data_IF_925752022894
#
_entry.id   IF_925752022894
#
_cell.length_a   1.000
_cell.length_b   1.000
_cell.length_c   1.000
_cell.angle_alpha   90.00
_cell.angle_beta   90.00
_cell.angle_gamma   90.00
#
_symmetry.space_group_name_H-M   'P 1'
#
loop_
_entity.id
_entity.type
_entity.pdbx_description
1 polymer ?
#
# COMPACT_ATOMS: atom_id res chain seq x y z
N UNK A 1 -19.17 -51.74 28.37
CA UNK A 1 -18.82 -49.49 29.25
C UNK A 1 -17.80 -49.63 28.22
N UNK A 2 -17.40 -48.21 27.73
CA UNK A 2 -16.40 -47.23 26.99
C UNK A 2 -16.60 -47.38 25.63
N UNK A 3 -17.03 -46.79 24.64
CA UNK A 3 -15.91 -46.07 23.91
C UNK A 3 -16.02 -44.77 23.81
N UNK A 4 -14.93 -43.65 24.12
CA UNK A 4 -15.01 -42.69 24.53
C UNK A 4 -14.76 -41.73 23.18
N UNK A 5 -15.46 -41.32 22.27
CA UNK A 5 -15.48 -40.50 21.61
C UNK A 5 -14.53 -39.17 21.92
N UNK A 6 -13.33 -39.12 21.32
CA UNK A 6 -12.37 -38.37 21.61
C UNK A 6 -12.71 -37.32 20.70
N UNK A 7 -13.01 -36.08 21.51
CA UNK A 7 -13.68 -34.61 20.82
C UNK A 7 -12.34 -34.15 20.39
N UNK A 8 -12.18 -33.99 19.30
CA UNK A 8 -11.06 -33.16 18.44
C UNK A 8 -11.40 -31.38 18.90
N UNK A 9 -10.61 -30.85 19.68
CA UNK A 9 -10.41 -29.50 20.29
C UNK A 9 -10.48 -28.94 18.75
N UNK A 10 -12.25 -28.26 18.33
CA UNK A 10 -12.01 -27.10 17.53
C UNK A 10 -11.07 -26.14 18.31
N UNK A 11 -10.27 -25.58 17.70
CA UNK A 11 -9.07 -24.58 17.88
C UNK A 11 -9.75 -23.77 16.72
N UNK A 12 -10.82 -22.75 17.74
CA UNK A 12 -11.06 -21.78 16.65
C UNK A 12 -9.97 -20.54 16.10
N UNK A 13 -10.02 -20.79 15.09
CA UNK A 13 -8.57 -19.38 14.56
C UNK A 13 -8.71 -18.52 14.83
N UNK A 14 -7.62 -17.78 15.87
CA UNK A 14 -7.66 -16.55 16.58
C UNK A 14 -8.01 -15.58 15.79
N UNK A 15 -8.95 -14.20 15.75
CA UNK A 15 -9.22 -13.55 14.75
C UNK A 15 -7.99 -12.93 14.90
N UNK A 16 -6.87 -13.22 13.34
CA UNK A 16 -5.92 -12.27 13.03
C UNK A 16 -6.45 -10.75 12.74
N UNK A 17 -5.18 -9.87 12.69
CA UNK A 17 -5.51 -8.36 12.88
C UNK A 17 -6.33 -8.27 11.72
N UNK A 18 -6.75 -8.63 10.78
CA UNK A 18 -7.33 -8.55 9.53
C UNK A 18 -9.12 -9.37 9.91
N UNK A 19 -9.57 -9.77 10.97
CA UNK A 19 -10.97 -9.96 11.29
C UNK A 19 -11.85 -8.46 12.03
N UNK A 20 -11.17 -7.91 12.20
CA UNK A 20 -11.75 -6.57 12.60
C UNK A 20 -11.63 -5.22 11.57
N UNK A 21 -11.33 -5.84 10.38
CA UNK A 21 -11.21 -5.12 9.12
C UNK A 21 -12.99 -5.75 8.20
N UNK A 22 -12.71 -7.24 8.36
CA UNK A 22 -13.62 -7.95 7.59
C UNK A 22 -15.12 -8.09 8.47
N UNK A 23 -15.61 -6.76 8.83
CA UNK A 23 -16.95 -7.16 9.52
C UNK A 23 -18.08 -7.89 8.80
N UNK A 24 -18.54 -8.36 8.50
CA UNK A 24 -19.84 -9.05 8.32
C UNK A 24 -20.65 -7.83 6.96
N UNK A 25 -20.75 -8.33 5.76
CA UNK A 25 -21.48 -7.52 4.87
C UNK A 25 -22.37 -6.13 4.94
N UNK A 26 -23.08 -6.66 6.31
CA UNK A 26 -23.88 -5.41 6.62
C UNK A 26 -23.76 -4.61 7.84
N UNK A 27 -22.39 -5.20 8.76
CA UNK A 27 -22.39 -4.45 9.55
C UNK A 27 -21.64 -3.11 9.90
N UNK A 28 -22.25 -1.98 10.47
CA UNK A 28 -21.32 -0.61 10.18
C UNK A 28 -19.77 -0.35 10.41
N UNK A 29 -19.50 0.07 9.60
CA UNK A 29 -18.24 0.33 9.62
C UNK A 29 -17.11 1.29 10.04
N UNK A 30 -17.29 1.75 11.46
CA UNK A 30 -17.40 3.17 12.45
C UNK A 30 -15.61 3.49 11.72
N UNK A 31 -14.71 2.93 11.04
CA UNK A 31 -14.12 3.23 10.19
C UNK A 31 -13.67 3.65 8.88
N UNK A 32 -15.12 3.48 8.19
CA UNK A 32 -14.71 3.91 6.68
C UNK A 32 -14.65 5.30 6.77
N UNK A 33 -15.07 6.41 7.33
CA UNK A 33 -15.03 7.84 6.86
C UNK A 33 -13.27 8.24 6.91
N UNK A 34 -12.71 7.38 7.78
CA UNK A 34 -11.13 7.65 8.35
C UNK A 34 -10.41 7.35 7.63
N UNK A 35 -10.88 5.87 7.25
CA UNK A 35 -10.29 5.23 5.88
C UNK A 35 -10.07 6.08 4.72
N UNK A 36 -11.85 6.35 4.38
CA UNK A 36 -11.54 6.88 2.96
C UNK A 36 -10.91 8.54 2.81
N UNK A 37 -10.51 8.91 4.14
CA UNK A 37 -9.62 10.36 4.08
C UNK A 37 -8.65 10.30 3.65
N UNK A 38 -7.87 9.43 4.52
CA UNK A 38 -6.39 8.67 4.75
C UNK A 38 -6.18 8.20 3.36
N UNK A 39 -7.18 7.29 2.97
CA UNK A 39 -6.92 6.72 1.65
C UNK A 39 -6.52 7.92 0.36
N UNK A 40 -7.51 8.81 0.38
CA UNK A 40 -7.02 10.19 -0.47
C UNK A 40 -6.11 11.11 -0.46
N UNK A 41 -5.63 11.27 1.07
CA UNK A 41 -4.14 11.66 1.40
C UNK A 41 -3.42 11.09 0.73
N UNK A 42 -3.41 9.86 0.65
CA UNK A 42 -2.47 8.75 0.40
C UNK A 42 -2.76 8.59 -1.47
N UNK A 43 -3.52 9.25 -2.20
CA UNK A 43 -3.29 9.71 -3.38
C UNK A 43 -4.53 8.40 -4.33
N UNK A 44 -5.25 7.43 -3.41
CA UNK A 44 -5.92 6.45 -3.85
C UNK A 44 -7.27 7.05 -4.49
N UNK A 45 -7.42 6.78 -5.95
CA UNK A 45 -8.30 6.99 -6.52
C UNK A 45 -9.41 6.41 -6.86
N UNK A 46 -10.34 6.75 -7.24
CA UNK A 46 -11.39 5.92 -7.76
C UNK A 46 -12.24 6.26 -9.12
N UNK A 47 -13.08 5.52 -9.75
CA UNK A 47 -13.26 4.17 -9.88
C UNK A 47 -12.32 2.98 -10.11
N UNK A 48 -12.15 2.02 -10.52
CA UNK A 48 -10.89 1.31 -11.08
C UNK A 48 -9.84 2.23 -11.92
N UNK A 49 -8.99 2.66 -11.96
CA UNK A 49 -8.51 3.10 -12.57
C UNK A 49 -7.72 2.62 -13.94
N UNK A 50 -8.34 2.98 -15.24
CA UNK A 50 -8.10 2.63 -16.59
C UNK A 50 -6.79 2.56 -17.30
N UNK A 51 -6.12 3.59 -16.69
CA UNK A 51 -4.43 3.48 -16.38
C UNK A 51 -3.96 2.91 -16.47
N UNK A 52 -2.60 1.84 -16.32
CA UNK A 52 -1.69 1.35 -15.63
C UNK A 52 -1.39 1.47 -14.13
N UNK A 53 -0.61 1.05 -13.47
CA UNK A 53 -0.27 1.60 -12.21
C UNK A 53 0.96 2.68 -11.91
N UNK A 54 0.83 3.25 -12.98
CA UNK A 54 2.00 4.28 -13.42
C UNK A 54 1.81 5.70 -12.53
N UNK A 55 2.84 6.23 -11.76
CA UNK A 55 2.92 7.37 -11.31
C UNK A 55 3.04 8.43 -12.22
N UNK A 56 1.84 9.41 -11.88
CA UNK A 56 1.79 10.21 -12.87
C UNK A 56 3.02 11.82 -12.66
N UNK A 57 3.55 11.50 -11.73
CA UNK A 57 4.13 12.50 -11.03
C UNK A 57 6.30 12.08 -11.78
N UNK A 58 6.21 10.57 -11.25
CA UNK A 58 7.37 10.33 -11.52
C UNK A 58 7.91 9.53 -12.68
N UNK A 59 6.78 8.95 -13.62
CA UNK A 59 6.34 7.43 -14.52
C UNK A 59 6.82 6.31 -13.86
N UNK A 60 6.73 5.74 -12.57
CA UNK A 60 7.07 4.80 -12.08
C UNK A 60 6.26 4.11 -12.06
N UNK A 61 5.97 2.73 -12.10
CA UNK A 61 5.00 1.41 -11.78
C UNK A 61 5.50 1.83 -10.49
N UNK A 62 3.85 1.91 -9.72
CA UNK A 62 4.00 1.12 -8.81
C UNK A 62 2.81 -0.20 -8.26
N UNK A 63 2.36 -0.09 -7.11
CA UNK A 63 1.62 -1.46 -7.07
C UNK A 63 -0.23 -1.05 -6.61
N UNK A 64 -0.65 -1.25 -7.65
CA UNK A 64 -2.05 -0.92 -7.34
C UNK A 64 -2.62 -1.93 -6.36
N UNK A 65 -3.26 -1.42 -5.38
CA UNK A 65 -4.41 -2.20 -5.02
C UNK A 65 -5.39 -1.77 -4.62
N UNK A 66 -6.70 -2.65 -4.39
CA UNK A 66 -7.87 -1.92 -4.19
C UNK A 66 -8.01 -2.17 -2.23
N UNK A 67 -8.42 -0.89 -2.04
CA UNK A 67 -9.27 -0.77 -0.79
C UNK A 67 -10.28 -0.92 -0.46
N UNK A 68 -10.81 -1.10 1.03
CA UNK A 68 -12.12 -1.37 1.29
C UNK A 68 -12.92 0.14 1.40
N UNK A 69 -12.71 0.95 1.15
CA UNK A 69 -13.57 1.55 0.57
C UNK A 69 -13.77 2.04 -0.57
N UNK A 70 -13.32 0.74 -1.81
CA UNK A 70 -13.77 0.62 -3.07
C UNK A 70 -13.02 1.59 -4.23
N UNK A 71 -11.66 2.48 -3.44
CA UNK A 71 -10.66 2.99 -4.39
C UNK A 71 -9.10 2.38 -4.11
N UNK A 72 -8.62 2.84 -5.33
CA UNK A 72 -7.65 2.19 -5.44
C UNK A 72 -6.34 2.50 -5.24
N UNK A 73 -5.56 2.63 -4.09
CA UNK A 73 -4.30 3.52 -3.69
C UNK A 73 -2.69 2.68 -4.36
N UNK A 74 -2.12 3.46 -4.93
CA UNK A 74 -0.66 3.01 -5.40
C UNK A 74 0.41 3.02 -3.95
N UNK A 75 0.96 1.92 -3.83
CA UNK A 75 2.13 1.59 -2.65
C UNK A 75 3.25 1.21 -3.52
N UNK A 76 4.43 2.16 -2.70
CA UNK A 76 5.70 2.07 -3.20
C UNK A 76 6.30 0.66 -3.47
N UNK A 77 6.43 0.16 -4.93
CA UNK A 77 6.55 -1.54 -4.75
C UNK A 77 8.46 -1.96 -4.48
N UNK A 78 8.16 -3.30 -4.49
CA UNK A 78 9.15 -3.74 -3.74
C UNK A 78 9.69 -3.42 -2.04
N UNK A 79 9.07 -2.64 -1.24
CA UNK A 79 9.43 -2.03 -0.34
C UNK A 79 8.27 -2.36 0.85
N UNK A 80 9.02 -3.13 1.93
CA UNK A 80 8.02 -3.40 3.01
C UNK A 80 8.98 -3.16 4.22
N UNK A 81 8.64 -1.88 4.88
CA UNK A 81 9.27 -0.94 6.01
C UNK A 81 8.54 -1.66 7.62
N UNK A 82 9.33 -1.47 8.19
CA UNK A 82 8.55 -1.63 9.66
C UNK A 82 7.84 -0.66 9.77
N UNK A 83 6.77 -1.33 10.74
CA UNK A 83 5.51 -0.01 11.02
C UNK A 83 5.60 0.85 11.78
N UNK A 84 6.42 0.43 12.69
CA UNK A 84 6.74 1.39 13.53
C UNK A 84 8.03 3.19 13.23
N UNK A 85 8.24 2.38 11.41
CA UNK A 85 9.59 3.66 11.37
C UNK A 85 8.39 4.37 10.03
N UNK A 86 7.06 4.00 9.65
CA UNK A 86 6.68 4.87 9.30
C UNK A 86 5.48 5.79 10.04
N UNK A 87 5.06 6.64 9.36
CA UNK A 87 4.21 8.02 9.83
C UNK A 87 2.86 7.24 10.24
N UNK A 88 1.94 7.17 11.34
CA UNK A 88 0.47 6.99 11.69
C UNK A 88 -0.21 7.59 10.15
N UNK A 89 -1.08 6.76 10.01
CA UNK A 89 -1.98 7.40 8.49
C UNK A 89 -1.25 6.82 7.22
N UNK A 90 -0.19 6.34 7.20
CA UNK A 90 0.36 6.18 6.14
C UNK A 90 1.22 4.76 5.69
N UNK A 91 0.60 3.92 7.12
CA UNK A 91 1.31 2.51 6.71
C UNK A 91 -0.04 1.38 6.38
N UNK A 92 0.23 0.81 5.19
CA UNK A 92 -0.40 0.15 4.21
C UNK A 92 -0.05 -1.52 4.86
N UNK A 93 -1.46 -2.42 5.02
CA UNK A 93 -1.06 -3.31 5.12
C UNK A 93 -2.33 -4.36 3.65
N UNK A 94 -1.68 -5.31 3.38
CA UNK A 94 -2.71 -5.89 2.28
C UNK A 94 -3.19 -7.15 2.72
N UNK A 95 -3.69 -7.42 3.05
CA UNK A 95 -4.63 -9.10 3.03
C UNK A 95 -4.52 -10.02 2.25
N UNK A 96 -5.39 -11.04 2.48
CA UNK A 96 -4.73 -12.69 1.79
C UNK A 96 -5.30 -12.40 0.05
N UNK A 97 -6.74 -11.27 0.09
CA UNK A 97 -7.64 -10.98 -1.02
C UNK A 97 -6.78 -9.94 -1.95
N UNK A 98 -5.54 -9.56 -0.85
CA UNK A 98 -4.68 -8.79 -1.89
C UNK A 98 -5.51 -7.11 -1.80
N UNK A 99 -6.35 -7.03 -0.77
CA UNK A 99 -6.99 -5.54 -0.55
C UNK A 99 -6.09 -4.65 0.28
N UNK A 100 -5.55 -3.42 0.09
CA UNK A 100 -5.04 -2.82 0.91
C UNK A 100 -5.47 -2.03 2.45
N UNK A 101 -5.23 -2.07 2.98
CA UNK A 101 -5.77 -0.93 4.13
C UNK A 101 -4.84 -0.63 5.36
N UNK A 102 -5.34 0.88 5.58
CA UNK A 102 -4.81 1.43 6.61
C UNK A 102 -4.55 1.45 7.90
N UNK A 103 -3.46 1.16 8.87
CA UNK A 103 -3.09 0.90 9.90
C UNK A 103 -3.64 2.10 10.95
N UNK A 104 -4.31 3.22 10.30
CA UNK A 104 -4.96 4.16 11.18
C UNK A 104 -3.19 4.90 11.72
N UNK A 105 -3.78 5.80 12.58
CA UNK A 105 -2.58 6.81 13.54
C UNK A 105 -2.16 5.80 14.55
N UNK A 106 -2.41 4.89 15.26
CA UNK A 106 -2.22 4.28 16.46
C UNK A 106 -0.82 3.52 16.24
N UNK A 107 -0.33 3.28 17.67
CA UNK A 107 1.01 2.82 17.01
C UNK A 107 0.31 1.19 16.60
N UNK A 108 1.31 0.51 15.82
CA UNK A 108 1.19 -0.62 15.33
C UNK A 108 1.57 -1.65 16.14
N UNK A 109 1.24 -3.16 16.38
CA UNK A 109 2.00 -3.93 16.94
C UNK A 109 3.52 -4.61 16.98
N UNK A 110 3.97 -4.87 18.05
CA UNK A 110 5.58 -4.97 17.45
C UNK A 110 5.89 -6.17 16.71
N UNK A 111 7.30 -5.51 16.19
CA UNK A 111 7.38 -6.84 14.77
C UNK A 111 6.97 -6.45 13.60
N UNK A 112 5.38 -5.68 13.14
CA UNK A 112 4.89 -5.59 12.11
C UNK A 112 5.42 -4.68 11.19
N UNK A 113 5.58 -5.30 9.93
CA UNK A 113 5.68 -4.64 8.78
C UNK A 113 4.58 -4.16 7.77
N UNK A 114 4.77 -3.20 7.30
CA UNK A 114 3.80 -2.55 6.41
C UNK A 114 4.58 -2.08 5.17
N UNK A 115 3.46 -1.94 3.91
CA UNK A 115 3.38 -1.31 2.65
C UNK A 115 3.48 0.34 2.96
N UNK A 116 4.52 1.01 1.76
CA UNK A 116 3.83 2.65 2.02
C UNK A 116 3.25 3.15 0.84
N UNK A 117 2.40 4.01 0.80
CA UNK A 117 2.09 4.74 -0.31
C UNK A 117 3.23 4.92 -1.53
N UNK A 118 2.98 5.31 -2.63
CA UNK A 118 3.87 5.90 -3.63
C UNK A 118 4.61 7.13 -3.31
N UNK A 119 3.10 7.65 -2.98
CA UNK A 119 3.00 9.39 -2.65
C UNK A 119 4.50 9.43 -2.06
N UNK A 120 4.62 8.99 -0.81
CA UNK A 120 5.96 9.11 0.20
C UNK A 120 6.96 9.40 -0.70
N UNK A 121 7.19 8.43 -1.38
CA UNK A 121 8.60 7.52 -2.11
C UNK A 121 8.19 8.08 -3.53
N UNK A 122 7.96 8.89 -4.20
CA UNK A 122 7.89 9.91 -4.92
C UNK A 122 8.94 10.92 -5.67
N UNK A 123 9.72 10.80 -6.56
CA UNK A 123 10.98 12.06 -6.62
C UNK A 123 10.46 13.26 -7.48
N UNK A 124 9.08 12.46 -7.89
CA UNK A 124 8.30 13.98 -8.73
C UNK A 124 7.66 15.21 -7.86
N UNK A 125 7.13 14.35 -6.42
CA UNK A 125 6.42 15.47 -5.72
C UNK A 125 7.25 16.14 -4.36
N UNK A 126 7.43 17.40 -4.38
CA UNK A 126 8.47 17.89 -3.49
C UNK A 126 6.97 17.90 -2.06
N UNK A 127 7.57 17.42 -0.97
CA UNK A 127 6.83 17.13 -0.03
C UNK A 127 7.51 17.32 1.13
N UNK A 128 6.71 19.05 1.86
CA UNK A 128 7.98 19.98 2.81
C UNK A 128 7.43 19.08 4.09
N UNK A 129 6.78 18.36 4.40
CA UNK A 129 6.36 17.96 5.52
C UNK A 129 7.32 16.33 5.76
N UNK A 130 8.08 15.83 5.15
CA UNK A 130 8.53 14.61 5.14
C UNK A 130 9.98 14.53 5.76
N UNK A 131 10.19 15.42 6.87
CA UNK A 131 11.59 15.93 7.28
C UNK A 131 12.37 14.92 8.46
N UNK A 132 11.21 14.35 8.82
CA UNK A 132 12.16 13.35 10.16
C UNK A 132 12.76 11.62 9.59
N UNK A 133 12.14 11.74 8.64
CA UNK A 133 12.51 9.89 7.86
C UNK A 133 13.80 9.91 7.15
N UNK A 134 15.03 9.32 7.68
CA UNK A 134 15.95 9.80 6.78
C UNK A 134 16.29 8.59 5.76
N UNK A 135 15.02 7.33 6.19
CA UNK A 135 15.70 5.81 5.23
C UNK A 135 14.59 6.44 3.96
N UNK A 136 13.27 6.94 4.15
CA UNK A 136 12.69 7.55 3.69
C UNK A 136 13.20 8.31 1.98
N UNK A 137 14.03 9.15 2.31
CA UNK A 137 15.18 9.75 1.34
C UNK A 137 15.93 9.05 0.93
N UNK A 138 16.41 7.48 1.19
CA UNK A 138 17.23 6.72 0.48
C UNK A 138 16.57 6.25 -0.46
N UNK A 139 14.77 5.64 -0.05
CA UNK A 139 13.72 5.39 -1.56
C UNK A 139 13.74 6.53 -2.15
N UNK A 140 13.28 7.94 -1.99
CA UNK A 140 13.42 8.58 -2.96
C UNK A 140 14.86 8.39 -3.93
N UNK A 141 15.86 8.66 -3.30
CA UNK A 141 16.96 8.99 -4.10
C UNK A 141 17.27 7.31 -5.36
N UNK A 142 16.36 6.71 -4.69
CA UNK A 142 16.93 5.15 -6.20
C UNK A 142 15.38 5.45 -6.86
N UNK A 143 14.25 6.12 -6.46
CA UNK A 143 13.30 6.01 -7.24
C UNK A 143 13.24 7.21 -7.96
N UNK A 144 14.01 8.00 -7.34
CA UNK A 144 15.52 8.98 -8.70
C UNK A 144 15.72 8.44 -9.66
N UNK A 145 17.07 7.33 -9.11
CA UNK A 145 17.76 7.25 -9.96
C UNK A 145 16.74 6.31 -11.10
N UNK A 146 16.09 5.27 -10.29
CA UNK A 146 14.52 4.72 -11.19
C UNK A 146 14.05 5.53 -12.79
N UNK A 147 13.68 6.94 -12.43
CA UNK A 147 13.09 7.50 -12.81
C UNK A 147 13.54 7.82 -14.04
N UNK A 148 14.81 8.58 -14.10
CA UNK A 148 15.91 8.66 -14.63
C UNK A 148 15.94 7.35 -15.67
N UNK A 149 16.44 6.79 -15.51
CA UNK A 149 17.13 5.18 -16.41
C UNK A 149 15.59 5.07 -16.96
N UNK A 150 14.33 4.91 -16.95
CA UNK A 150 13.28 4.48 -17.06
C UNK A 150 12.79 5.96 -18.77
N UNK A 151 13.59 7.09 -18.19
CA UNK A 151 13.07 8.30 -19.02
C UNK A 151 14.49 7.99 -20.17
N UNK A 152 15.62 8.02 -19.91
CA UNK A 152 16.28 7.60 -21.01
C UNK A 152 15.84 6.48 -21.88
N UNK A 153 15.43 5.42 -21.26
CA UNK A 153 15.04 4.70 -21.84
C UNK A 153 13.75 4.52 -23.02
N UNK A 154 13.09 5.36 -22.22
CA UNK A 154 11.47 5.63 -23.14
C UNK A 154 12.37 6.73 -24.44
N UNK A 155 13.20 7.33 -24.27
CA UNK A 155 13.72 9.02 -25.37
C UNK A 155 14.17 7.64 -26.46
N UNK A 156 15.35 6.37 -26.11
CA UNK A 156 15.97 5.53 -26.69
C UNK A 156 15.28 4.66 -27.95
N UNK A 157 13.95 4.35 -27.01
CA UNK A 157 12.64 3.77 -27.81
C UNK A 157 11.70 4.51 -29.01
N UNK A 158 11.74 5.89 -28.65
CA UNK A 158 11.47 7.16 -29.48
C UNK A 158 12.52 7.16 -30.93
N UNK A 159 13.68 7.17 -30.76
CA UNK A 159 14.90 7.53 -31.75
C UNK A 159 14.94 6.59 -32.47
N UNK A 160 14.80 4.89 -32.79
CA UNK A 160 14.50 4.21 -33.62
C UNK A 160 14.19 4.62 -34.90
N UNK A 161 14.87 4.69 -35.96
CA UNK A 161 14.66 5.29 -37.69
C UNK A 161 13.90 3.99 -38.19
N UNK A 162 13.06 4.33 -38.35
CA UNK A 162 11.99 3.56 -39.34
C UNK A 162 12.69 2.63 -40.57
N UNK A 163 13.10 1.42 -40.47
CA UNK A 163 13.87 0.66 -40.95
C UNK A 163 12.54 0.42 -41.98
N UNK A 164 12.71 0.98 -43.52
CA UNK A 164 11.12 0.76 -44.23
C UNK A 164 11.88 -0.45 -45.22
#
# INVERSE_FOLDING_TARGET
>A
MADTHEREPHLFPLPGPDSSRQPPADAARPWEGVDRTQAAQDGATGPEPPAPPVCPHCRLTGERRLTYTGRHVLLEPLLTAPAHLVPGGHRWYVDADGRAWNGGLGEPPPGSACRIPHRLACPGLSLDDIEPWRWLAAVRAENTRRATRRACEDDFRGTLPDAG
#
